data_IF_261435905366
#
_entry.id   IF_261435905366
#
_cell.length_a   1.000
_cell.length_b   1.000
_cell.length_c   1.000
_cell.angle_alpha   90.00
_cell.angle_beta   90.00
_cell.angle_gamma   90.00
#
_symmetry.space_group_name_H-M   'P 1'
#
loop_
_entity.id
_entity.type
_entity.pdbx_description
1 polymer ?
#
# COMPACT_ATOMS: atom_id res chain seq x y z
N UNK A 1 -16.75 5.08 -37.81
CA UNK A 1 -14.94 4.84 -38.04
C UNK A 1 -14.99 6.23 -38.16
N UNK A 2 -14.48 6.40 -36.55
CA UNK A 2 -13.28 7.20 -36.33
C UNK A 2 -11.96 6.75 -36.48
N UNK A 3 -10.75 7.14 -37.76
CA UNK A 3 -10.04 7.06 -37.80
C UNK A 3 -9.33 7.97 -37.49
N UNK A 4 -8.49 8.17 -36.41
CA UNK A 4 -7.40 8.63 -35.37
C UNK A 4 -7.59 8.89 -34.16
N UNK A 5 -7.28 7.62 -33.58
CA UNK A 5 -6.63 7.43 -32.33
C UNK A 5 -5.36 6.99 -32.70
N UNK A 6 -4.41 7.66 -33.23
CA UNK A 6 -2.42 7.24 -32.74
C UNK A 6 -2.71 6.99 -31.02
N UNK A 7 -2.49 6.17 -30.77
CA UNK A 7 -1.91 5.47 -29.50
C UNK A 7 -0.64 6.45 -29.33
N UNK A 8 -0.66 7.78 -28.71
CA UNK A 8 0.23 7.79 -28.49
C UNK A 8 1.03 7.55 -27.30
N UNK A 9 2.35 7.05 -27.47
CA UNK A 9 2.82 6.37 -26.23
C UNK A 9 3.24 7.52 -24.98
N UNK A 10 2.57 7.52 -23.82
CA UNK A 10 2.23 8.53 -22.78
C UNK A 10 3.65 9.11 -22.55
N UNK A 11 4.08 10.18 -22.20
CA UNK A 11 4.96 10.70 -21.95
C UNK A 11 5.58 9.93 -20.33
N UNK A 12 7.17 10.08 -20.99
CA UNK A 12 8.15 9.35 -19.40
C UNK A 12 7.32 9.64 -18.27
N UNK A 13 7.77 9.21 -16.72
CA UNK A 13 7.64 10.05 -15.98
C UNK A 13 8.75 11.21 -15.44
N UNK A 14 7.38 11.92 -14.97
CA UNK A 14 8.36 13.24 -14.86
C UNK A 14 8.93 13.47 -13.01
N UNK A 15 9.90 13.10 -12.71
CA UNK A 15 10.20 12.62 -11.28
C UNK A 15 10.05 14.34 -10.83
N UNK A 16 10.78 15.44 -11.46
CA UNK A 16 11.10 16.66 -10.88
C UNK A 16 9.65 17.57 -10.56
N UNK A 17 8.74 16.91 -11.88
CA UNK A 17 7.52 17.37 -11.75
C UNK A 17 6.54 16.78 -10.54
N UNK A 18 6.60 15.52 -10.25
CA UNK A 18 6.53 14.82 -8.78
C UNK A 18 6.65 15.19 -7.63
N UNK A 19 8.06 15.32 -7.69
CA UNK A 19 8.60 15.94 -6.22
C UNK A 19 7.74 17.43 -6.37
N UNK A 20 8.59 18.35 -6.93
CA UNK A 20 6.91 19.09 -6.63
C UNK A 20 5.88 19.19 -6.19
N UNK A 21 4.93 18.33 -7.16
CA UNK A 21 3.94 18.01 -6.36
C UNK A 21 3.89 17.77 -4.78
N UNK A 22 4.71 16.73 -4.72
CA UNK A 22 4.46 16.08 -3.15
C UNK A 22 4.91 17.24 -2.42
N UNK A 23 6.10 17.69 -2.42
CA UNK A 23 6.55 19.07 -1.56
C UNK A 23 5.57 19.91 -1.33
N UNK A 24 4.79 20.39 -2.63
CA UNK A 24 3.72 21.82 -2.45
C UNK A 24 2.81 20.91 -1.74
N UNK A 25 2.16 19.72 -1.43
CA UNK A 25 1.25 19.07 -0.76
C UNK A 25 0.87 20.06 0.84
N UNK A 26 2.47 20.77 1.47
CA UNK A 26 2.34 21.08 2.67
C UNK A 26 1.40 22.57 2.93
N UNK A 27 1.33 23.34 1.76
CA UNK A 27 0.92 24.69 1.53
C UNK A 27 -0.94 24.72 1.02
N UNK A 28 -1.01 23.26 0.97
CA UNK A 28 -2.84 23.28 0.68
C UNK A 28 -3.65 23.07 2.03
N UNK A 29 -2.98 24.10 3.37
CA UNK A 29 -3.24 23.76 4.13
C UNK A 29 -5.15 23.77 4.99
N UNK A 30 -5.56 24.83 4.34
CA UNK A 30 -6.93 25.57 4.67
C UNK A 30 -8.02 25.20 3.55
N UNK A 31 -7.62 25.27 2.35
CA UNK A 31 -9.20 24.57 0.81
C UNK A 31 -10.12 23.34 1.17
N UNK A 32 -11.37 23.36 0.95
CA UNK A 32 -12.15 22.61 1.55
C UNK A 32 -11.81 21.04 1.29
N UNK A 33 -10.54 20.64 0.62
CA UNK A 33 -10.12 19.68 0.55
C UNK A 33 -9.69 18.73 1.69
N UNK A 34 -9.06 19.90 1.87
CA UNK A 34 -8.04 19.83 3.80
C UNK A 34 -9.19 19.48 4.79
N UNK A 35 -9.66 20.30 4.76
CA UNK A 35 -11.13 20.58 5.61
C UNK A 35 -11.94 18.88 5.63
N UNK A 36 -12.03 18.70 4.40
CA UNK A 36 -12.72 17.11 3.84
C UNK A 36 -12.13 16.09 4.56
N UNK A 37 -10.48 16.59 4.55
CA UNK A 37 -9.81 15.11 4.75
C UNK A 37 -8.71 15.23 6.05
N UNK A 38 -9.37 16.18 7.05
CA UNK A 38 -9.12 16.47 8.56
C UNK A 38 -8.50 15.24 9.15
N UNK A 39 -9.66 14.92 9.40
CA UNK A 39 -9.88 13.17 9.90
C UNK A 39 -8.29 12.33 9.80
N UNK A 40 -8.57 12.16 8.54
CA UNK A 40 -7.46 11.10 7.83
C UNK A 40 -5.81 11.84 7.54
N UNK A 41 -5.23 12.64 7.85
CA UNK A 41 -4.06 13.65 7.44
C UNK A 41 -2.49 12.54 7.79
N UNK A 42 -2.92 12.04 8.48
CA UNK A 42 -1.68 10.91 8.79
C UNK A 42 -1.70 9.93 7.76
N UNK A 43 -2.81 9.47 7.23
CA UNK A 43 -3.02 8.73 5.65
C UNK A 43 -2.75 8.89 4.38
N UNK A 44 -2.66 10.47 4.62
CA UNK A 44 -2.08 11.37 3.27
C UNK A 44 -0.96 11.54 3.64
N UNK A 45 -0.18 11.46 5.10
CA UNK A 45 0.73 12.14 5.33
C UNK A 45 2.18 11.09 4.62
N UNK A 46 1.60 9.38 4.91
CA UNK A 46 2.11 7.98 4.78
C UNK A 46 1.97 7.72 3.57
N UNK A 47 1.22 8.34 2.40
CA UNK A 47 1.21 8.17 0.71
C UNK A 47 2.35 9.56 0.58
N UNK A 48 1.98 10.92 0.75
CA UNK A 48 3.36 11.67 0.30
C UNK A 48 4.74 10.98 0.94
N UNK A 49 5.11 10.59 1.77
CA UNK A 49 6.54 10.26 2.85
C UNK A 49 6.61 9.04 1.93
N UNK A 50 5.75 7.95 1.81
CA UNK A 50 6.12 6.88 1.22
C UNK A 50 6.39 7.04 -0.16
N UNK A 51 6.38 7.89 -1.20
CA UNK A 51 6.00 7.79 -2.69
C UNK A 51 7.63 8.98 -2.22
N UNK A 52 8.04 10.01 -1.71
CA UNK A 52 9.03 10.61 -1.40
C UNK A 52 10.34 9.61 -0.96
N UNK A 53 10.24 8.73 -0.26
CA UNK A 53 10.88 7.73 0.11
C UNK A 53 11.15 6.53 -1.06
N UNK A 54 10.52 6.71 -1.93
CA UNK A 54 10.31 5.63 -2.99
C UNK A 54 11.36 6.21 -3.57
N UNK A 55 11.10 7.49 -3.76
CA UNK A 55 11.81 8.27 -5.21
C UNK A 55 13.30 9.03 -4.73
N UNK A 56 13.53 8.73 -2.83
CA UNK A 56 15.08 8.69 -2.19
C UNK A 56 15.39 10.30 -2.17
N UNK A 57 13.91 10.76 -2.06
CA UNK A 57 13.92 12.06 -1.65
C UNK A 57 13.40 12.81 -0.41
N UNK A 58 12.75 11.89 0.17
CA UNK A 58 12.36 12.42 1.72
C UNK A 58 13.10 13.75 2.72
N UNK A 59 14.06 13.56 2.29
CA UNK A 59 14.58 14.88 3.30
C UNK A 59 14.03 16.42 2.98
N UNK A 60 13.72 16.28 1.64
CA UNK A 60 12.62 17.45 0.85
C UNK A 60 11.50 17.56 1.65
N UNK A 61 11.17 16.89 2.50
CA UNK A 61 9.59 16.86 3.46
C UNK A 61 9.55 17.42 4.51
N UNK A 62 11.11 18.23 5.10
CA UNK A 62 11.70 18.67 6.24
C UNK A 62 10.78 17.50 7.51
N UNK A 63 11.10 16.10 7.34
CA UNK A 63 11.35 14.92 8.52
C UNK A 63 10.88 14.97 9.62
N UNK A 64 11.77 16.08 10.00
CA UNK A 64 11.71 16.56 12.07
C UNK A 64 10.10 16.89 12.01
N UNK A 65 9.92 17.82 11.24
CA UNK A 65 8.50 18.85 11.56
C UNK A 65 7.76 17.62 11.40
N UNK A 66 7.46 16.57 10.46
CA UNK A 66 6.53 15.13 10.63
C UNK A 66 6.92 14.58 11.44
N UNK A 67 8.24 14.13 11.62
CA UNK A 67 7.81 13.33 12.89
C UNK A 67 7.25 13.47 14.05
N UNK A 68 7.72 15.24 14.77
CA UNK A 68 6.84 15.52 15.59
C UNK A 68 5.66 15.90 15.46
N UNK A 69 5.16 16.28 14.46
CA UNK A 69 3.50 16.26 14.07
C UNK A 69 2.93 14.63 14.34
N UNK A 70 3.74 13.57 13.66
CA UNK A 70 2.86 12.75 13.83
C UNK A 70 2.96 11.52 15.70
N UNK A 71 3.86 12.30 15.88
CA UNK A 71 4.11 12.37 17.56
C UNK A 71 2.44 12.84 18.52
N UNK A 72 2.07 14.08 17.72
CA UNK A 72 1.07 14.54 18.54
C UNK A 72 -0.47 13.75 18.44
N UNK A 73 -0.31 12.97 17.25
CA UNK A 73 -1.17 12.02 17.00
C UNK A 73 -1.19 10.86 17.91
N UNK A 74 -0.15 10.20 18.76
CA UNK A 74 -0.38 9.69 19.46
C UNK A 74 -1.25 9.39 20.84
N UNK A 75 -1.89 8.60 21.19
CA UNK A 75 -2.89 8.52 21.66
C UNK A 75 -1.79 7.98 23.57
N UNK A 76 -2.01 8.85 24.67
CA UNK A 76 -1.06 8.25 25.68
C UNK A 76 -1.51 7.04 26.13
N UNK A 77 -2.45 5.77 25.75
CA UNK A 77 -2.53 4.34 25.69
C UNK A 77 -2.19 3.96 24.84
N UNK A 78 -1.38 4.66 23.95
CA UNK A 78 -0.67 3.20 22.64
C UNK A 78 -1.61 3.73 21.54
N UNK A 79 -1.10 3.70 20.11
CA UNK A 79 -1.82 3.66 18.99
C UNK A 79 -1.78 5.42 18.30
N UNK A 80 -2.42 5.26 17.05
CA UNK A 80 -2.21 6.39 16.71
C UNK A 80 -3.96 7.23 16.33
N UNK A 81 -4.18 8.29 15.97
CA UNK A 81 -5.36 8.77 15.24
C UNK A 81 -4.90 9.56 13.89
N UNK A 82 -5.71 9.67 13.48
CA UNK A 82 -5.54 9.87 12.06
C UNK A 82 -5.28 11.91 11.76
N UNK A 83 -6.05 12.17 12.64
CA UNK A 83 -4.82 13.64 13.37
C UNK A 83 -4.91 14.16 15.04
N UNK A 84 -4.38 14.87 15.01
CA UNK A 84 -4.67 15.63 16.33
C UNK A 84 -5.96 15.97 16.63
N UNK A 85 -6.16 15.35 18.39
CA UNK A 85 -7.09 15.56 18.51
C UNK A 85 -8.51 14.47 18.32
N UNK A 86 -8.26 13.86 17.19
CA UNK A 86 -8.66 13.04 16.92
C UNK A 86 -9.04 11.26 17.30
N UNK A 87 -9.24 10.26 17.15
CA UNK A 87 -9.61 9.43 18.40
C UNK A 87 -8.42 8.30 17.87
N UNK A 88 -8.23 7.18 17.98
CA UNK A 88 -7.08 6.12 17.75
C UNK A 88 -7.32 5.00 16.88
N UNK A 89 -7.20 4.60 15.51
CA UNK A 89 -7.57 3.90 15.04
C UNK A 89 -6.27 3.18 14.28
N UNK A 90 -6.98 2.01 14.28
CA UNK A 90 -5.40 0.75 14.05
C UNK A 90 -4.89 0.74 12.61
N UNK A 91 -5.65 1.80 11.86
CA UNK A 91 -4.97 2.08 9.81
C UNK A 91 -4.21 3.12 10.32
N UNK A 92 -4.47 3.91 10.89
CA UNK A 92 -3.72 5.16 11.42
C UNK A 92 -2.58 5.07 12.51
N UNK A 93 -2.80 3.99 12.93
CA UNK A 93 -1.44 3.48 14.07
C UNK A 93 -0.35 3.28 12.73
N UNK A 94 -0.73 2.04 12.20
CA UNK A 94 -0.11 1.48 11.05
C UNK A 94 0.76 2.28 10.27
N UNK A 95 0.09 3.27 9.70
CA UNK A 95 0.54 4.49 8.64
C UNK A 95 1.38 5.50 9.42
N UNK A 96 0.99 5.80 11.02
CA UNK A 96 2.44 6.27 11.66
C UNK A 96 3.97 5.83 12.06
N UNK A 97 3.55 4.48 12.16
CA UNK A 97 4.55 3.45 12.61
C UNK A 97 5.50 3.62 11.05
N UNK A 98 4.40 3.45 9.86
CA UNK A 98 5.50 3.16 7.97
C UNK A 98 6.12 4.16 8.31
N UNK A 99 5.42 5.92 8.23
CA UNK A 99 6.22 6.63 8.21
C UNK A 99 7.98 7.03 9.44
N UNK A 100 6.99 6.66 10.58
CA UNK A 100 7.98 6.64 11.34
C UNK A 100 9.60 5.70 11.31
N UNK A 101 9.12 4.44 10.46
CA UNK A 101 9.88 3.67 9.88
C UNK A 101 10.90 4.08 8.78
N UNK A 102 9.93 4.96 7.56
CA UNK A 102 10.84 5.25 6.68
C UNK A 102 11.40 6.72 7.20
N UNK A 103 11.42 7.28 7.80
CA UNK A 103 11.86 8.85 8.65
C UNK A 103 13.03 8.23 9.70
N UNK A 104 13.56 6.85 10.38
CA UNK A 104 14.13 6.47 11.50
C UNK A 104 13.84 6.96 12.39
N UNK A 105 12.83 7.20 13.05
CA UNK A 105 12.29 7.64 14.52
C UNK A 105 11.45 6.46 15.15
N UNK A 106 11.25 5.41 14.73
CA UNK A 106 10.52 4.44 15.68
C UNK A 106 10.82 4.02 16.89
N UNK A 107 12.12 4.55 17.17
CA UNK A 107 12.87 4.40 18.72
C UNK A 107 12.51 5.77 20.04
N UNK A 108 11.11 6.80 19.25
CA UNK A 108 9.90 7.82 19.82
C UNK A 108 8.95 6.86 20.21
N UNK A 109 8.41 6.43 19.48
CA UNK A 109 6.74 5.61 20.19
C UNK A 109 7.20 4.97 21.18
N UNK A 110 5.86 5.21 21.70
CA UNK A 110 5.65 4.75 23.07
C UNK A 110 5.63 2.82 22.68
N UNK A 111 6.14 2.31 22.06
CA UNK A 111 6.32 0.45 21.87
C UNK A 111 5.45 0.17 22.65
N UNK A 112 5.80 -0.49 23.49
CA UNK A 112 4.40 -1.45 24.95
C UNK A 112 3.72 -0.87 24.39
N UNK A 113 2.87 0.30 25.12
CA UNK A 113 1.71 0.99 24.79
C UNK A 113 1.10 0.62 22.98
N UNK A 114 1.79 0.80 22.43
CA UNK A 114 1.31 0.82 21.23
C UNK A 114 1.00 -0.21 20.70
N UNK A 115 2.20 -1.69 21.12
CA UNK A 115 1.50 -3.09 20.99
C UNK A 115 0.31 -3.66 21.76
N UNK A 116 -0.02 -3.40 23.06
CA UNK A 116 -0.95 -3.70 23.90
C UNK A 116 -1.81 -3.10 23.12
N UNK A 117 -2.53 -2.17 22.57
CA UNK A 117 -3.43 -1.31 21.84
C UNK A 117 -3.93 -2.34 20.99
N UNK A 118 -2.51 -2.14 19.83
CA UNK A 118 -3.06 -3.22 19.00
C UNK A 118 -3.59 -4.66 18.69
N UNK A 119 -2.56 -5.08 20.29
CA UNK A 119 -3.40 -6.37 20.65
C UNK A 119 -4.60 -6.68 21.05
N UNK A 120 -4.99 -6.05 22.05
CA UNK A 120 -6.24 -5.67 22.51
C UNK A 120 -7.65 -5.58 21.04
N UNK A 121 -7.15 -5.37 20.01
CA UNK A 121 -7.99 -5.41 19.03
C UNK A 121 -8.43 -6.58 18.61
N UNK A 122 -7.79 -8.00 18.77
CA UNK A 122 -7.65 -8.92 18.48
C UNK A 122 -9.34 -9.63 18.88
N UNK A 123 -10.11 -10.59 18.11
CA UNK A 123 -11.03 -10.44 18.75
C UNK A 123 -11.37 -12.36 18.94
N UNK A 124 -12.28 -13.01 19.72
CA UNK A 124 -11.77 -14.33 19.71
C UNK A 124 -11.95 -14.93 19.21
N UNK A 125 -12.44 -15.36 17.99
CA UNK A 125 -12.36 -15.55 16.63
C UNK A 125 -11.15 -15.41 16.18
N UNK A 126 -10.61 -14.72 16.26
CA UNK A 126 -9.17 -14.11 15.58
C UNK A 126 -9.10 -12.75 14.42
N UNK A 127 -10.21 -12.11 13.83
CA UNK A 127 -10.69 -11.48 13.50
C UNK A 127 -9.57 -10.31 14.15
N UNK A 128 -9.74 -8.75 13.63
CA UNK A 128 -9.28 -7.36 14.39
C UNK A 128 -10.24 -6.33 14.07
N UNK A 129 -10.73 -5.58 15.21
CA UNK A 129 -10.92 -4.49 15.59
C UNK A 129 -10.42 -3.47 14.91
N UNK A 130 -11.32 -2.68 14.21
CA UNK A 130 -10.38 -0.86 13.72
C UNK A 130 -10.35 -0.16 15.10
N UNK A 131 -10.89 -0.07 15.82
CA UNK A 131 -10.85 0.91 17.04
C UNK A 131 -11.99 -0.21 18.42
N UNK A 132 -12.06 0.70 19.03
CA UNK A 132 -13.18 0.36 20.85
C UNK A 132 -14.54 -0.25 20.11
N UNK A 133 -14.99 0.17 19.39
CA UNK A 133 -16.07 -0.21 18.23
C UNK A 133 -15.98 -1.22 17.41
N UNK A 134 -14.85 -1.93 17.39
CA UNK A 134 -14.81 -3.23 17.11
C UNK A 134 -15.32 -3.47 15.30
N UNK A 135 -15.42 -2.44 14.66
CA UNK A 135 -15.46 -3.35 12.94
C UNK A 135 -15.10 -4.06 12.82
N UNK A 136 -15.02 -5.19 12.43
CA UNK A 136 -14.02 -6.13 11.18
C UNK A 136 -13.89 -5.95 9.81
N UNK A 137 -12.73 -5.95 9.52
CA UNK A 137 -12.63 -6.07 8.55
C UNK A 137 -10.76 -6.58 7.61
N UNK A 138 -10.67 -7.25 6.83
CA UNK A 138 -9.04 -7.77 6.90
C UNK A 138 -8.30 -7.01 6.75
N UNK A 139 -8.40 -5.34 6.39
CA UNK A 139 -7.73 -4.83 6.25
C UNK A 139 -6.96 -4.93 7.97
N UNK A 140 -7.79 -4.81 8.91
CA UNK A 140 -7.57 -4.70 10.31
C UNK A 140 -6.07 -5.83 10.88
N UNK A 141 -6.88 -7.15 10.44
CA UNK A 141 -6.05 -8.00 10.39
C UNK A 141 -4.10 -7.62 9.62
N UNK A 142 -4.00 -7.36 8.62
CA UNK A 142 -2.96 -6.70 7.90
C UNK A 142 -2.53 -5.93 9.08
N UNK A 143 -2.80 -4.37 9.29
CA UNK A 143 -2.37 -3.77 9.82
C UNK A 143 -2.03 -4.06 11.17
N UNK A 144 -2.76 -5.08 12.00
CA UNK A 144 -2.08 -5.44 13.39
C UNK A 144 -0.84 -6.24 12.95
N UNK A 145 -0.85 -7.18 12.13
CA UNK A 145 0.63 -8.07 12.08
C UNK A 145 1.52 -6.90 11.51
N UNK A 146 1.40 -6.15 10.44
CA UNK A 146 2.38 -5.46 10.28
C UNK A 146 2.51 -4.45 11.34
N UNK A 147 1.89 -3.70 12.23
CA UNK A 147 2.54 -2.93 13.04
C UNK A 147 3.28 -4.13 14.17
N UNK A 148 2.80 -4.45 14.55
CA UNK A 148 3.13 -5.34 15.92
C UNK A 148 4.71 -6.04 15.20
N UNK A 149 4.99 -6.33 14.02
CA UNK A 149 5.96 -6.66 13.62
C UNK A 149 7.01 -5.46 13.56
N UNK A 150 7.10 -4.28 13.12
CA UNK A 150 7.37 -3.39 13.18
C UNK A 150 7.39 -2.85 14.46
N UNK A 151 7.16 -3.26 15.54
CA UNK A 151 7.25 -3.03 17.07
C UNK A 151 7.96 -3.98 17.51
N UNK A 152 8.15 -5.31 17.12
CA UNK A 152 8.83 -6.60 17.35
C UNK A 152 7.90 -7.44 18.70
N UNK A 153 6.70 -7.04 18.65
CA UNK A 153 5.69 -7.77 19.40
C UNK A 153 4.59 -8.47 19.08
N UNK A 154 4.80 -9.61 17.81
CA UNK A 154 4.11 -10.71 17.16
C UNK A 154 3.33 -11.61 18.57
N UNK A 155 4.32 -11.94 19.60
CA UNK A 155 3.78 -12.58 20.19
C UNK A 155 2.90 -12.32 21.59
N UNK A 156 2.33 -11.27 21.30
CA UNK A 156 1.08 -10.63 22.14
C UNK A 156 -0.18 -10.99 21.30
N UNK A 157 -0.39 -11.76 20.20
CA UNK A 157 -1.51 -12.03 19.49
C UNK A 157 -1.18 -13.32 19.22
N UNK A 158 -2.35 -14.23 19.09
CA UNK A 158 -2.68 -15.33 18.47
C UNK A 158 -2.82 -15.28 16.81
N UNK A 159 -1.56 -15.81 16.62
CA UNK A 159 -1.05 -15.62 14.06
C UNK A 159 -2.05 -16.66 14.22
N UNK A 160 -2.07 -17.62 14.51
CA UNK A 160 -3.00 -18.93 14.23
C UNK A 160 -4.21 -18.60 13.37
N UNK A 161 -5.33 -18.26 15.00
CA UNK A 161 -6.21 -17.58 14.93
C UNK A 161 -6.54 -16.52 13.76
N UNK A 162 -5.73 -15.55 14.04
CA UNK A 162 -5.70 -14.29 12.91
C UNK A 162 -5.68 -15.07 11.57
N UNK A 163 -4.90 -16.06 11.30
CA UNK A 163 -4.85 -16.73 9.98
C UNK A 163 -5.76 -17.75 9.66
N UNK A 164 -6.13 -18.11 10.24
CA UNK A 164 -7.83 -19.34 10.31
C UNK A 164 -8.88 -18.39 10.00
N UNK A 165 -8.98 -17.25 10.52
CA UNK A 165 -10.10 -15.54 10.50
C UNK A 165 -9.86 -15.57 8.94
N UNK A 166 -8.58 -14.95 8.49
CA UNK A 166 -8.37 -14.28 7.64
C UNK A 166 -9.01 -15.77 6.08
N UNK A 167 -8.34 -16.94 6.06
CA UNK A 167 -9.17 -18.34 5.44
C UNK A 167 -10.54 -18.04 5.16
N UNK A 168 -11.18 -17.50 6.45
CA UNK A 168 -12.78 -17.80 6.18
C UNK A 168 -13.12 -16.74 5.31
N UNK A 169 -12.51 -15.67 4.93
CA UNK A 169 -13.00 -14.40 4.09
C UNK A 169 -12.97 -15.10 2.48
N UNK A 170 -11.97 -16.07 2.18
CA UNK A 170 -11.47 -16.62 0.79
C UNK A 170 -12.96 -17.55 0.03
N UNK A 171 -13.17 -16.95 -1.09
CA UNK A 171 -14.48 -17.08 -1.98
C UNK A 171 -13.69 -18.46 -2.96
N UNK A 172 -14.83 -18.85 -3.32
CA UNK A 172 -15.12 -19.88 -4.30
C UNK A 172 -14.09 -19.76 -5.63
N UNK A 173 -13.43 -18.27 -5.64
CA UNK A 173 -13.23 -18.20 -6.78
C UNK A 173 -11.76 -17.63 -6.42
N UNK A 174 -11.14 -18.07 -5.41
CA UNK A 174 -9.39 -17.99 -4.83
C UNK A 174 -9.45 -16.53 -4.62
N UNK A 175 -10.53 -15.54 -4.60
CA UNK A 175 -10.24 -13.96 -3.96
C UNK A 175 -10.52 -13.97 -2.31
N UNK A 176 -10.67 -12.96 -2.06
CA UNK A 176 -11.00 -12.25 -0.42
C UNK A 176 -11.83 -11.59 -0.54
N UNK A 177 -13.23 -11.44 0.35
CA UNK A 177 -13.38 -10.79 0.87
C UNK A 177 -12.79 -9.48 2.11
N UNK A 178 -13.75 -8.37 2.39
CA UNK A 178 -13.21 -7.90 3.98
C UNK A 178 -13.55 -8.44 4.92
N UNK A 179 -14.67 -9.58 4.74
CA UNK A 179 -15.76 -10.56 5.90
C UNK A 179 -15.97 -11.75 5.41
N UNK A 180 -16.38 -12.45 5.82
CA UNK A 180 -16.65 -14.07 5.42
C UNK A 180 -18.23 -13.69 4.59
N UNK A 181 -18.00 -14.14 3.11
CA UNK A 181 -19.27 -14.33 2.72
C UNK A 181 -19.34 -12.37 1.76
N UNK A 182 -18.36 -11.91 2.17
CA UNK A 182 -17.92 -10.63 0.97
C UNK A 182 -17.30 -11.22 -0.19
N UNK A 183 -17.81 -9.74 -1.36
CA UNK A 183 -17.03 -10.11 -2.88
C UNK A 183 -15.47 -10.37 -2.94
N UNK A 184 -14.93 -10.71 -3.21
CA UNK A 184 -13.54 -10.72 -3.71
C UNK A 184 -13.17 -9.62 -4.25
N UNK A 185 -12.42 -8.68 -4.32
CA UNK A 185 -11.66 -7.19 -3.96
C UNK A 185 -10.59 -7.32 -3.86
N UNK A 186 -9.54 -6.75 -5.06
CA UNK A 186 -7.91 -6.47 -5.05
C UNK A 186 -7.77 -5.46 -3.56
N UNK A 187 -8.05 -5.12 -3.25
CA UNK A 187 -7.57 -4.33 -2.07
C UNK A 187 -7.90 -5.44 -0.82
N UNK A 188 -9.13 -6.03 -0.64
CA UNK A 188 -9.31 -7.01 0.34
C UNK A 188 -8.47 -8.44 0.34
N UNK A 189 -7.75 -8.81 -1.13
CA UNK A 189 -7.18 -10.14 -1.37
C UNK A 189 -5.69 -9.30 -0.87
N UNK A 190 -5.22 -8.45 -1.39
CA UNK A 190 -3.83 -7.55 -0.49
C UNK A 190 -3.91 -7.57 0.64
N UNK A 191 -4.79 -7.54 1.37
CA UNK A 191 -4.87 -7.37 2.88
C UNK A 191 -4.79 -8.94 3.31
N UNK A 192 -5.71 -9.73 3.15
CA UNK A 192 -5.92 -11.06 3.18
C UNK A 192 -4.23 -11.63 2.71
N UNK A 193 -3.75 -11.51 1.57
CA UNK A 193 -2.64 -12.35 1.47
C UNK A 193 -1.32 -11.56 1.95
N UNK A 194 -1.73 -10.31 2.50
CA UNK A 194 -0.58 -9.84 3.25
C UNK A 194 -0.69 -10.25 4.40
N UNK A 195 -1.86 -10.20 5.44
CA UNK A 195 -1.96 -10.51 6.33
C UNK A 195 -1.04 -12.26 6.36
N UNK A 196 -1.09 -12.94 5.24
CA UNK A 196 -1.25 -14.97 5.27
C UNK A 196 0.32 -14.74 5.46
N UNK A 197 1.32 -13.21 4.61
CA UNK A 197 2.40 -13.20 4.58
C UNK A 197 3.48 -12.93 5.36
N UNK A 198 2.41 -12.40 6.53
CA UNK A 198 2.97 -11.68 7.53
C UNK A 198 3.32 -12.80 8.83
N UNK A 199 2.24 -13.50 8.39
CA UNK A 199 1.96 -15.12 9.30
C UNK A 199 2.50 -16.36 9.31
N UNK A 200 3.22 -16.04 8.06
CA UNK A 200 3.84 -17.29 7.15
C UNK A 200 3.16 -18.38 6.92
N UNK A 201 1.93 -18.11 6.63
CA UNK A 201 0.78 -18.79 5.95
C UNK A 201 0.63 -19.29 4.64
N UNK A 202 1.00 -18.62 4.13
CA UNK A 202 0.64 -18.09 2.57
C UNK A 202 0.35 -19.95 1.25
N UNK A 203 1.45 -20.58 2.02
CA UNK A 203 1.16 -21.89 1.68
C UNK A 203 0.40 -23.34 1.74
N UNK A 204 -0.45 -22.23 3.08
CA UNK A 204 -1.47 -23.06 3.86
C UNK A 204 -2.93 -22.43 3.78
N UNK A 205 -3.17 -21.30 2.90
CA UNK A 205 -4.54 -20.70 3.13
C UNK A 205 -4.67 -20.23 1.54
N UNK A 206 -3.65 -19.83 0.70
CA UNK A 206 -3.82 -19.16 -0.35
C UNK A 206 -3.48 -20.76 -1.71
N UNK A 207 -4.40 -20.78 -2.61
CA UNK A 207 -4.68 -21.14 -4.14
C UNK A 207 -4.28 -20.33 -5.25
N UNK A 208 -2.60 -20.25 -5.07
CA UNK A 208 -1.81 -19.39 -6.25
C UNK A 208 -2.06 -19.29 -7.31
N UNK A 209 -2.68 -20.80 -7.99
CA UNK A 209 -3.13 -20.67 -9.46
C UNK A 209 -4.39 -20.27 -9.25
N UNK A 210 -5.43 -20.54 -8.59
CA UNK A 210 -6.74 -20.11 -8.84
C UNK A 210 -6.39 -18.31 -8.75
N UNK A 211 -6.37 -18.46 -7.24
CA UNK A 211 -6.04 -17.08 -7.47
C UNK A 211 -5.34 -16.02 -8.34
N UNK A 212 -4.08 -16.39 -8.81
CA UNK A 212 -3.80 -15.56 -9.97
C UNK A 212 -4.37 -15.87 -10.85
N UNK A 213 -5.23 -16.58 -11.41
CA UNK A 213 -6.11 -16.53 -12.42
C UNK A 213 -7.16 -15.21 -12.35
N UNK A 214 -7.60 -15.42 -11.42
CA UNK A 214 -8.39 -14.13 -10.56
C UNK A 214 -7.64 -12.94 -10.91
N UNK A 215 -6.75 -12.81 -10.04
CA UNK A 215 -6.28 -11.44 -10.47
C UNK A 215 -5.73 -10.99 -11.57
N UNK A 216 -4.84 -12.11 -12.97
CA UNK A 216 -4.77 -11.61 -14.10
C UNK A 216 -5.49 -11.30 -15.09
N UNK A 217 -6.92 -11.79 -15.02
CA UNK A 217 -8.13 -11.15 -15.20
C UNK A 217 -8.60 -10.17 -14.97
N UNK A 218 -7.60 -9.08 -13.82
CA UNK A 218 -8.62 -7.83 -13.64
C UNK A 218 -7.73 -6.87 -14.80
N UNK A 219 -6.76 -7.26 -15.52
CA UNK A 219 -6.03 -6.34 -16.33
C UNK A 219 -7.20 -6.00 -17.70
N UNK A 220 -7.82 -4.66 -17.78
CA UNK A 220 -8.19 -4.46 -18.98
C UNK A 220 -7.92 -4.31 -19.65
N UNK A 221 -8.94 -3.79 -20.87
CA UNK A 221 -8.13 -3.59 -22.56
C UNK A 221 -7.17 -2.12 -22.51
N UNK A 222 -7.19 -1.46 -21.05
CA UNK A 222 -6.38 0.11 -21.40
C UNK A 222 -5.13 -0.26 -21.07
N UNK A 223 -5.09 -1.74 -20.45
CA UNK A 223 -3.94 -1.73 -19.44
C UNK A 223 -3.64 -1.75 -18.11
N UNK A 224 -4.73 -0.70 -17.78
CA UNK A 224 -4.82 -1.05 -16.26
C UNK A 224 -5.78 -2.25 -15.56
N UNK A 225 -5.76 -2.35 -14.35
CA UNK A 225 -6.17 -3.20 -12.92
C UNK A 225 -7.64 -2.66 -12.69
N UNK A 226 -8.43 -3.36 -12.91
CA UNK A 226 -9.94 -3.22 -12.16
C UNK A 226 -9.60 -3.90 -10.80
N UNK A 227 -10.50 -3.41 -9.51
CA UNK A 227 -10.47 -4.09 -8.60
C UNK A 227 -11.15 -5.29 -8.21
N UNK A 228 -12.52 -5.13 -9.14
CA UNK A 228 -13.70 -6.30 -9.34
C UNK A 228 -13.83 -6.97 -10.77
N UNK A 229 -14.45 -7.73 -11.03
CA UNK A 229 -15.07 -8.05 -12.51
C UNK A 229 -16.28 -6.87 -12.46
N UNK A 230 -16.29 -6.50 -14.08
CA UNK A 230 -16.99 -5.89 -14.60
C UNK A 230 -17.36 -4.46 -13.87
N UNK A 231 -15.38 -3.69 -13.72
CA UNK A 231 -15.17 -2.20 -13.16
C UNK A 231 -13.83 -1.44 -13.97
N UNK A 232 -13.80 -0.11 -14.15
CA UNK A 232 -13.31 0.06 -15.11
C UNK A 232 -11.40 -0.25 -14.19
N UNK A 233 -10.93 0.36 -14.90
CA UNK A 233 -9.54 -0.05 -14.57
C UNK A 233 -9.19 1.32 -13.43
N UNK A 234 -8.43 1.25 -12.50
CA UNK A 234 -8.09 2.07 -11.78
C UNK A 234 -6.16 2.00 -11.40
N UNK A 235 -5.54 3.31 -11.23
CA UNK A 235 -4.25 3.10 -10.44
C UNK A 235 -3.68 2.37 -9.39
N UNK A 236 -4.96 2.57 -8.47
CA UNK A 236 -4.41 1.73 -7.25
C UNK A 236 -3.89 0.45 -7.61
N UNK A 237 -4.92 -0.34 -8.18
CA UNK A 237 -4.84 -1.71 -8.64
C UNK A 237 -3.56 -1.96 -9.51
N UNK A 238 -2.64 -0.96 -9.39
CA UNK A 238 -1.09 -1.68 -9.79
C UNK A 238 -0.44 -1.64 -8.37
N UNK A 239 -0.64 -1.41 -7.34
CA UNK A 239 -0.17 -2.01 -6.08
C UNK A 239 -0.83 -2.98 -5.67
N UNK A 240 -2.47 -2.96 -5.33
CA UNK A 240 -3.42 -4.12 -4.57
C UNK A 240 -3.38 -5.46 -5.10
N UNK A 241 -3.33 -5.04 -6.89
CA UNK A 241 -3.23 -6.13 -7.03
C UNK A 241 -1.90 -7.06 -7.75
N UNK A 242 -1.06 -6.56 -7.89
CA UNK A 242 0.21 -6.28 -8.37
C UNK A 242 0.79 -7.14 -7.45
N UNK A 243 0.90 -6.49 -6.10
CA UNK A 243 1.63 -6.44 -4.88
C UNK A 243 1.16 -8.35 -4.23
N UNK A 244 -0.24 -8.44 -4.77
CA UNK A 244 -0.81 -9.34 -4.42
C UNK A 244 -0.41 -10.94 -5.27
N UNK A 245 -0.15 -10.65 -6.70
CA UNK A 245 0.76 -11.84 -7.85
C UNK A 245 2.13 -11.75 -7.58
N UNK A 246 2.67 -10.64 -6.45
CA UNK A 246 4.32 -10.75 -6.46
C UNK A 246 4.32 -11.84 -5.48
N UNK A 247 3.26 -11.80 -4.12
CA UNK A 247 3.86 -12.31 -3.44
C UNK A 247 3.18 -14.02 -3.19
N UNK A 248 2.68 -14.27 -4.67
CA UNK A 248 2.05 -15.69 -5.03
C UNK A 248 2.79 -16.05 -6.16
N UNK A 249 4.19 -15.21 -6.58
CA UNK A 249 4.65 -15.77 -7.57
C UNK A 249 4.13 -15.49 -8.40
N UNK A 250 3.73 -14.66 -9.33
CA UNK A 250 2.38 -14.95 -10.54
C UNK A 250 2.78 -13.27 -11.50
N UNK A 251 3.45 -12.76 -11.10
CA UNK A 251 3.39 -11.22 -11.81
C UNK A 251 3.67 -10.83 -13.52
N UNK A 252 4.30 -12.71 -13.64
CA UNK A 252 4.02 -12.57 -15.54
C UNK A 252 3.14 -13.03 -15.90
N UNK A 253 1.80 -12.91 -15.22
CA UNK A 253 0.96 -13.29 -15.94
C UNK A 253 -0.27 -12.44 -16.13
N UNK A 254 0.34 -11.04 -15.87
CA UNK A 254 -0.19 -10.04 -16.71
C UNK A 254 0.72 -9.02 -17.20
N UNK A 255 0.28 -8.62 -18.64
CA UNK A 255 1.39 -7.67 -19.62
C UNK A 255 1.71 -6.45 -18.43
N UNK A 256 3.09 -6.65 -17.80
CA UNK A 256 3.73 -5.21 -17.25
C UNK A 256 4.22 -3.89 -17.99
N UNK A 257 4.16 -4.27 -19.52
CA UNK A 257 4.49 -3.02 -20.70
C UNK A 257 3.26 -2.12 -20.80
N UNK A 258 2.05 -2.76 -20.89
CA UNK A 258 0.39 -1.96 -20.63
C UNK A 258 0.20 -1.67 -19.33
N UNK A 259 0.45 -2.28 -18.41
CA UNK A 259 0.16 -1.63 -16.94
C UNK A 259 0.91 -0.08 -16.66
N UNK A 260 2.49 -0.10 -17.09
CA UNK A 260 3.38 0.99 -17.41
C UNK A 260 2.58 1.76 -17.92
N UNK A 261 1.96 1.52 -19.04
CA UNK A 261 1.75 2.76 -20.14
C UNK A 261 0.48 3.07 -19.51
N UNK A 262 -0.46 2.28 -18.92
CA UNK A 262 -1.70 2.86 -17.86
C UNK A 262 -1.54 3.95 -17.14
N UNK A 263 -0.47 3.41 -16.01
CA UNK A 263 -0.03 4.45 -14.91
C UNK A 263 0.66 5.72 -15.81
N UNK A 264 1.39 5.75 -16.88
CA UNK A 264 2.33 6.43 -17.68
C UNK A 264 1.29 7.89 -17.78
N UNK A 265 -0.23 7.11 -18.27
CA UNK A 265 -0.98 8.06 -19.19
C UNK A 265 -1.96 8.99 -17.79
N UNK A 266 -1.74 8.15 -16.92
CA UNK A 266 -2.54 8.82 -15.94
C UNK A 266 -1.65 10.07 -14.77
N UNK A 267 -0.38 10.35 -15.47
CA UNK A 267 -0.21 11.58 -14.54
C UNK A 267 -0.60 12.52 -14.61
N UNK A 268 -0.78 13.67 -14.18
CA UNK A 268 -0.57 15.32 -14.40
C UNK A 268 0.63 16.03 -15.06
N UNK A 269 0.59 16.21 -16.50
CA UNK A 269 1.64 16.62 -17.15
C UNK A 269 2.24 17.76 -16.89
N UNK A 270 1.25 18.72 -16.26
CA UNK A 270 1.43 20.30 -15.31
C UNK A 270 1.83 20.62 -14.21
N UNK A 271 0.81 20.05 -13.28
CA UNK A 271 1.26 20.31 -11.74
C UNK A 271 1.68 18.76 -11.07
N UNK A 272 1.76 17.83 -11.75
CA UNK A 272 2.48 16.49 -11.69
C UNK A 272 1.37 15.85 -10.44
N UNK A 273 1.84 14.81 -10.03
CA UNK A 273 0.82 14.00 -8.98
C UNK A 273 0.43 12.71 -10.07
N UNK A 274 -0.09 11.44 -9.60
CA UNK A 274 -0.59 10.49 -10.15
C UNK A 274 -2.50 10.40 -10.35
N UNK A 275 -3.31 10.73 -11.15
CA UNK A 275 -4.79 10.24 -11.43
C UNK A 275 -5.12 8.72 -10.69
N UNK A 276 -6.14 8.01 -10.67
CA UNK A 276 -6.84 7.12 -10.79
C UNK A 276 -6.81 6.55 -12.37
N UNK A 277 -7.18 7.59 -13.26
CA UNK A 277 -7.57 7.72 -14.84
C UNK A 277 -6.88 8.23 -15.71
N UNK A 278 -6.38 8.15 -17.18
CA UNK A 278 -6.09 9.27 -17.97
C UNK A 278 -7.41 10.75 -17.69
N UNK A 279 -6.90 11.59 -17.51
CA UNK A 279 -7.50 12.57 -17.73
C UNK A 279 -8.18 13.03 -16.49
N UNK A 280 -8.34 12.58 -15.11
CA UNK A 280 -8.17 12.74 -13.92
C UNK A 280 -7.71 14.25 -13.07
N UNK A 281 -7.99 13.81 -12.01
CA UNK A 281 -7.18 15.08 -11.20
C UNK A 281 -6.47 14.02 -10.29
N UNK A 282 -5.12 14.45 -9.90
CA UNK A 282 -4.48 13.90 -8.99
C UNK A 282 -4.41 14.13 -8.13
N UNK A 283 -4.19 12.46 -7.04
CA UNK A 283 -3.99 12.92 -5.57
C UNK A 283 -2.85 12.34 -5.19
N UNK A 284 -2.55 12.18 -3.60
CA UNK A 284 -1.41 11.99 -3.15
C UNK A 284 -1.73 10.21 -3.09
N UNK A 285 -2.57 9.41 -2.66
CA UNK A 285 -2.91 8.24 -2.48
C UNK A 285 -3.04 7.78 -4.17
N UNK A 286 -2.95 8.07 -5.65
CA UNK A 286 -2.92 7.62 -6.34
C UNK A 286 -1.21 8.16 -6.87
N UNK A 287 -1.26 9.08 -6.80
CA UNK A 287 0.40 8.87 -6.85
C UNK A 287 1.73 8.08 -6.15
N UNK A 288 1.12 7.42 -5.08
CA UNK A 288 1.90 6.70 -4.15
C UNK A 288 1.67 5.14 -4.81
N UNK A 289 0.82 4.88 -4.86
CA UNK A 289 0.94 3.85 -5.59
C UNK A 289 0.84 3.51 -6.84
N UNK A 290 0.75 4.55 -7.80
CA UNK A 290 1.11 4.66 -9.12
C UNK A 290 3.17 4.86 -9.23
N UNK A 291 3.34 5.26 -7.78
CA UNK A 291 5.02 4.98 -8.06
C UNK A 291 5.24 3.61 -7.64
N UNK A 292 4.36 3.04 -6.95
CA UNK A 292 5.08 2.13 -5.81
C UNK A 292 4.72 0.85 -6.96
N UNK A 293 3.76 0.94 -7.80
CA UNK A 293 3.42 0.13 -9.49
C UNK A 293 4.69 0.56 -10.31
N UNK A 294 5.35 0.97 -10.01
CA UNK A 294 6.48 1.57 -11.57
C UNK A 294 7.46 0.97 -10.93
N UNK A 295 7.80 1.33 -9.68
CA UNK A 295 9.10 0.54 -9.22
C UNK A 295 9.00 -1.06 -9.17
N UNK A 296 7.71 -1.69 -8.35
CA UNK A 296 7.32 -3.21 -8.88
C UNK A 296 7.35 -3.86 -10.25
N UNK A 297 6.92 -3.09 -10.98
CA UNK A 297 7.48 -3.11 -12.63
C UNK A 297 8.47 -3.14 -13.16
N UNK A 298 9.51 -2.81 -12.10
CA UNK A 298 10.91 -2.52 -13.09
C UNK A 298 11.34 -1.41 -14.06
N UNK A 299 10.27 -0.32 -14.00
CA UNK A 299 10.53 -0.11 -14.98
C UNK A 299 11.40 1.70 -14.42
N UNK A 300 11.64 1.78 -13.36
CA UNK A 300 12.61 2.87 -13.27
C UNK A 300 13.99 2.15 -13.37
N UNK A 301 14.32 0.43 -12.75
CA UNK A 301 14.92 -0.36 -13.28
C UNK A 301 15.57 -0.12 -14.69
N UNK A 302 14.83 -0.64 -15.71
CA UNK A 302 14.84 -0.29 -16.95
C UNK A 302 15.30 1.05 -17.46
N UNK A 303 14.44 2.09 -17.17
CA UNK A 303 14.78 3.19 -18.13
C UNK A 303 15.75 4.52 -17.50
N UNK A 304 16.51 3.93 -16.21
CA UNK A 304 17.74 4.71 -15.82
C UNK A 304 18.99 4.64 -16.66
N UNK A 305 19.26 4.40 -17.45
CA UNK A 305 19.98 4.27 -18.94
C UNK A 305 19.89 5.39 -19.32
N UNK A 306 18.86 5.62 -20.10
CA UNK A 306 18.37 6.77 -20.83
C UNK A 306 17.93 8.03 -19.93
N UNK A 307 17.56 8.15 -18.51
CA UNK A 307 16.82 8.49 -17.66
C UNK A 307 17.68 8.59 -16.26
N UNK A 308 18.95 9.26 -16.15
CA UNK A 308 20.00 8.99 -15.20
C UNK A 308 19.21 9.70 -14.10
N UNK A 309 18.28 10.72 -13.62
CA UNK A 309 17.19 10.96 -12.93
C UNK A 309 17.11 9.96 -12.11
N UNK A 310 16.55 8.86 -12.52
CA UNK A 310 15.67 7.87 -11.82
C UNK A 310 17.28 6.86 -10.99
N UNK A 311 17.93 7.15 -11.49
CA UNK A 311 19.65 6.18 -10.49
C UNK A 311 18.82 6.85 -8.72
N UNK A 312 19.07 5.56 -7.80
CA UNK A 312 18.61 5.92 -6.81
C UNK A 312 16.97 5.63 -6.34
N UNK A 313 16.37 5.55 -7.13
CA UNK A 313 14.92 5.34 -7.26
C UNK A 313 14.58 3.84 -6.59
N UNK A 314 13.75 3.74 -5.00
CA UNK A 314 14.22 2.84 -4.57
C UNK A 314 13.07 1.54 -4.76
N UNK A 315 12.96 0.29 -4.49
CA UNK A 315 12.08 -0.70 -4.45
C UNK A 315 11.46 -1.00 -3.57
N UNK A 316 10.27 -0.99 -3.24
CA UNK A 316 9.17 -1.08 -2.51
C UNK A 316 9.00 -3.09 -2.17
N UNK A 317 8.52 -3.17 -1.01
CA UNK A 317 8.49 -4.20 -0.34
C UNK A 317 6.77 -4.38 -0.66
N UNK A 318 6.85 -5.57 -1.30
CA UNK A 318 5.23 -5.82 -1.82
C UNK A 318 3.99 -5.95 -0.22
N UNK A 319 4.68 -6.42 0.88
CA UNK A 319 4.14 -6.87 2.10
C UNK A 319 4.28 -6.06 2.67
N UNK A 320 4.90 -5.27 2.95
CA UNK A 320 5.28 -4.01 4.21
C UNK A 320 4.77 -2.25 3.18
N UNK A 321 4.39 -2.07 2.22
CA UNK A 321 4.10 -1.04 1.32
C UNK A 321 5.18 -0.02 1.98
N UNK A 322 6.59 -0.18 2.01
CA UNK A 322 8.07 0.97 2.07
C UNK A 322 9.00 0.47 2.01
N UNK A 323 10.01 1.05 0.90
CA UNK A 323 11.19 0.68 0.63
C UNK A 323 11.76 -0.46 1.13
N UNK A 324 12.03 -1.24 0.46
CA UNK A 324 12.81 -2.63 0.56
C UNK A 324 13.90 -2.59 1.34
N UNK A 325 14.84 -1.44 1.64
CA UNK A 325 16.13 -1.11 2.28
C UNK A 325 15.55 -0.90 3.50
N UNK A 326 14.43 -0.28 4.08
CA UNK A 326 14.01 0.32 5.43
C UNK A 326 13.46 -0.97 6.09
N UNK A 327 13.24 -1.81 5.11
CA UNK A 327 12.34 -3.45 5.54
C UNK A 327 13.73 -4.53 6.12
N UNK A 328 14.66 -4.14 4.98
CA UNK A 328 16.11 -5.03 5.38
C UNK A 328 16.43 -4.71 6.88
N UNK A 329 16.89 -3.00 6.49
CA UNK A 329 17.43 -2.11 8.11
C UNK A 329 16.40 -2.77 9.60
N UNK A 330 15.13 -2.89 9.24
CA UNK A 330 14.61 -3.15 10.14
C UNK A 330 14.33 -4.81 10.38
N UNK A 331 15.17 -5.60 9.70
CA UNK A 331 15.00 -6.76 9.66
C UNK A 331 13.55 -7.73 9.42
N UNK A 332 12.52 -6.74 9.29
CA UNK A 332 11.15 -7.54 9.13
C UNK A 332 11.50 -8.61 8.01
N UNK A 333 10.49 -9.59 8.60
CA UNK A 333 10.51 -10.69 7.49
C UNK A 333 8.85 -11.17 7.25
N UNK A 334 8.83 -11.94 6.02
CA UNK A 334 7.74 -12.18 5.30
C UNK A 334 7.90 -12.97 4.64
N UNK A 335 6.85 -14.55 4.17
CA UNK A 335 7.26 -15.35 3.33
C UNK A 335 6.37 -15.03 1.81
N UNK A 336 7.27 -15.97 0.71
CA UNK A 336 6.10 -15.40 -0.80
C UNK A 336 6.37 -16.87 -1.17
N UNK A 337 5.45 -17.10 -2.04
CA UNK A 337 5.34 -18.30 -2.81
C UNK A 337 6.35 -18.03 -4.17
N UNK A 338 7.04 -19.05 -3.97
CA UNK A 338 8.13 -18.70 -5.12
C UNK A 338 7.75 -19.53 -6.21
N UNK A 339 8.25 -19.01 -8.03
CA UNK A 339 7.73 -19.47 -8.75
C UNK A 339 8.03 -20.43 -9.04
N UNK A 340 7.85 -22.11 -9.38
CA UNK A 340 8.33 -23.04 -9.39
C UNK A 340 9.02 -22.86 -11.01
N UNK A 341 10.20 -22.77 -10.87
CA UNK A 341 11.27 -23.34 -11.93
C UNK A 341 10.79 -24.37 -13.12
N UNK A 342 10.79 -23.81 -13.71
CA UNK A 342 10.23 -24.67 -14.91
C UNK A 342 11.91 -25.40 -15.29
N UNK A 343 12.28 -26.64 -14.84
CA UNK A 343 13.37 -27.17 -15.31
C UNK A 343 13.36 -27.54 -16.91
#
# INVERSE_FOLDING_TARGET
MSTDEESKTPPAFDLELHVRYLVGLKDKKEDFESCMTEHMRVSGLYWGVGAMALLNREEEMAPAEIVDWILQCEHPDGGFSGNVGHDRHLLYTLHALLVLAMLGALDRVQRDKCAAFVASLQQPDGSFGGDEWKEIDTKFTYCALSALKILDKLDLIDVESAMAYVDMCRNFDGGFGNIPGCESHGGHIFTAVGALSLGFALEQYVDDELLGWWLCERQCDSGGLNGRPEKQADVCYSWWNISSLIMIGKLDWISKEKLIQFILACQDPEDGGIADRPGNVADVFHTFFGIAGLCMLGYFDREKATHPEYEGIRQIHPTFAIPSDVVEKLQLTSDRIMPKVVE
#
